data_IF_481701988241
#
_entry.id   IF_481701988241
#
_cell.length_a   1.000
_cell.length_b   1.000
_cell.length_c   1.000
_cell.angle_alpha   90.00
_cell.angle_beta   90.00
_cell.angle_gamma   90.00
#
_symmetry.space_group_name_H-M   'P 1'
#
loop_
_entity.id
_entity.type
_entity.pdbx_description
1 polymer ?
#
# COMPACT_ATOMS: atom_id res chain seq x y z
N UNK A 1 30.57 17.54 11.73
CA UNK A 1 29.95 16.30 12.41
C UNK A 1 28.16 17.18 11.96
N UNK A 2 27.39 16.80 11.25
CA UNK A 2 25.98 17.36 11.19
C UNK A 2 24.94 16.87 12.57
N UNK A 3 24.73 17.93 13.05
CA UNK A 3 23.93 17.80 14.48
C UNK A 3 22.71 17.15 13.80
N UNK A 4 22.33 15.72 14.01
CA UNK A 4 21.27 15.45 13.51
C UNK A 4 19.77 16.06 13.75
N UNK A 5 18.75 16.23 12.89
CA UNK A 5 18.20 17.32 13.25
C UNK A 5 16.66 16.41 14.15
N UNK A 6 16.48 16.83 15.15
CA UNK A 6 15.15 16.54 16.32
C UNK A 6 14.39 15.74 15.44
N UNK A 7 13.74 14.64 15.67
CA UNK A 7 12.36 14.61 15.13
C UNK A 7 11.01 15.63 15.14
N UNK A 8 10.60 15.42 14.04
CA UNK A 8 8.78 16.24 13.78
C UNK A 8 8.30 15.94 15.38
N UNK A 9 8.37 15.03 15.70
CA UNK A 9 7.14 14.34 16.63
C UNK A 9 8.20 13.51 17.53
N UNK A 10 7.83 13.45 19.10
CA UNK A 10 8.53 12.85 20.00
C UNK A 10 8.00 11.30 19.69
N UNK A 11 6.99 11.07 18.66
CA UNK A 11 6.23 9.82 19.00
C UNK A 11 6.29 9.53 17.53
N UNK A 12 6.04 8.08 17.68
CA UNK A 12 6.34 7.11 15.83
C UNK A 12 5.43 6.47 16.21
N UNK A 13 4.61 6.24 14.81
CA UNK A 13 3.49 5.12 14.89
C UNK A 13 4.09 4.01 14.12
N UNK A 14 4.59 2.89 14.44
CA UNK A 14 5.22 1.87 13.46
C UNK A 14 4.00 0.73 13.68
N UNK A 15 3.41 0.47 12.67
CA UNK A 15 2.01 -0.48 12.41
C UNK A 15 1.86 -1.52 11.31
N UNK A 16 1.78 -3.09 11.85
CA UNK A 16 1.64 -3.84 10.88
C UNK A 16 -0.03 -3.92 10.31
N UNK A 17 -0.64 -3.14 10.97
CA UNK A 17 -2.20 -2.82 10.31
C UNK A 17 -2.07 -2.37 8.68
N UNK A 18 -2.90 -2.79 8.34
CA UNK A 18 -3.57 -1.72 7.09
C UNK A 18 -4.41 -1.22 6.39
N UNK A 19 -5.57 -0.77 7.52
CA UNK A 19 -6.73 -0.52 7.76
C UNK A 19 -6.45 1.24 7.35
N UNK A 20 -5.43 1.85 8.10
CA UNK A 20 -5.19 2.82 8.26
C UNK A 20 -5.82 4.23 8.41
N UNK A 21 -6.34 3.73 9.93
CA UNK A 21 -6.94 4.57 11.03
C UNK A 21 -6.03 4.95 11.71
N UNK A 22 -4.45 5.21 11.83
CA UNK A 22 -3.96 6.10 12.39
C UNK A 22 -3.57 7.67 11.58
N UNK A 23 -3.76 7.50 10.07
CA UNK A 23 -3.76 8.35 9.11
C UNK A 23 -5.02 9.05 9.45
N UNK A 24 -6.36 8.38 9.45
CA UNK A 24 -7.26 9.03 9.03
C UNK A 24 -7.66 9.74 10.41
N UNK A 25 -7.34 9.28 11.67
CA UNK A 25 -7.81 9.80 12.72
C UNK A 25 -6.83 11.16 13.34
N UNK A 26 -5.92 11.30 12.32
CA UNK A 26 -4.82 12.32 13.07
C UNK A 26 -4.14 12.50 14.30
N UNK A 27 -4.11 11.47 14.86
CA UNK A 27 -3.79 11.19 16.29
C UNK A 27 -1.70 11.44 16.24
N UNK A 28 -1.39 11.24 15.17
CA UNK A 28 -0.14 11.11 14.85
C UNK A 28 0.06 12.00 13.21
N UNK A 29 0.77 12.78 12.91
CA UNK A 29 1.37 13.55 11.98
C UNK A 29 1.55 12.06 10.83
N UNK A 30 1.10 12.39 9.47
CA UNK A 30 1.52 11.41 8.45
C UNK A 30 2.82 10.81 7.96
N UNK A 31 4.02 11.79 8.44
CA UNK A 31 5.30 11.82 8.74
C UNK A 31 5.91 10.94 9.80
N UNK A 32 5.16 10.73 10.54
CA UNK A 32 5.43 10.06 11.58
C UNK A 32 5.07 8.75 11.99
N UNK A 33 4.05 8.14 10.76
CA UNK A 33 3.42 7.09 10.29
C UNK A 33 4.12 6.17 9.68
N UNK A 34 4.51 4.73 10.00
CA UNK A 34 4.58 3.94 9.10
C UNK A 34 4.19 2.70 9.15
N UNK A 35 4.02 1.93 8.04
CA UNK A 35 3.12 0.77 8.04
C UNK A 35 3.51 0.04 7.15
N UNK A 36 4.26 -0.99 7.69
CA UNK A 36 5.31 -1.70 7.23
C UNK A 36 4.71 -2.96 6.53
N UNK A 37 3.07 -3.07 6.67
CA UNK A 37 2.91 -3.92 5.47
C UNK A 37 2.35 -3.54 4.41
N UNK A 38 2.22 -2.79 4.28
CA UNK A 38 1.55 -1.57 3.51
C UNK A 38 -0.15 -1.29 4.05
N UNK A 39 -0.81 -0.30 2.84
CA UNK A 39 -2.14 0.23 3.45
C UNK A 39 -3.19 -0.47 2.64
N UNK A 40 -4.42 -0.12 2.98
CA UNK A 40 -5.60 -0.82 2.05
C UNK A 40 -6.31 0.82 1.16
N UNK A 41 -5.35 1.92 1.65
CA UNK A 41 -5.70 3.31 0.66
C UNK A 41 -5.20 3.23 -0.24
N UNK A 42 -3.69 2.46 -0.59
CA UNK A 42 -2.93 2.10 -1.44
C UNK A 42 -3.06 1.09 -2.58
N UNK A 43 -3.24 1.14 -3.37
CA UNK A 43 -3.53 -0.17 -4.48
C UNK A 43 -1.96 -0.54 -5.57
N UNK A 44 -1.59 -1.56 -5.77
CA UNK A 44 -0.53 -1.77 -6.50
C UNK A 44 -1.34 -2.32 -8.00
N UNK A 45 -0.03 -2.55 -8.87
CA UNK A 45 -0.56 -3.21 -10.12
C UNK A 45 -0.10 -5.13 -9.42
N UNK A 46 -0.38 -5.91 -9.74
CA UNK A 46 -1.18 -7.08 -9.23
C UNK A 46 0.34 -8.33 -9.93
N UNK A 47 0.20 -7.74 -11.17
CA UNK A 47 1.20 -8.81 -12.16
C UNK A 47 0.01 -9.64 -12.84
N UNK A 48 -0.88 -9.64 -12.55
CA UNK A 48 -2.12 -10.59 -13.65
C UNK A 48 -2.91 -10.28 -14.54
N UNK A 49 -2.62 -10.59 -15.55
CA UNK A 49 -3.35 -10.37 -16.90
C UNK A 49 -4.82 -10.32 -16.61
N UNK A 50 -5.40 -9.66 -17.32
CA UNK A 50 -7.27 -9.45 -17.51
C UNK A 50 -7.64 -10.61 -17.91
N UNK A 51 -8.20 -11.42 -18.00
CA UNK A 51 -8.80 -12.51 -18.49
C UNK A 51 -8.12 -13.61 -18.97
N UNK A 52 -6.91 -14.16 -17.94
CA UNK A 52 -6.85 -15.39 -17.74
C UNK A 52 -6.67 -16.10 -16.69
N UNK A 53 -7.51 -17.65 -17.21
CA UNK A 53 -7.61 -18.37 -15.55
C UNK A 53 -6.19 -18.44 -14.76
N UNK A 54 -6.28 -18.37 -13.70
CA UNK A 54 -5.44 -18.30 -12.69
C UNK A 54 -4.90 -19.85 -12.49
N UNK A 55 -3.75 -20.27 -12.44
CA UNK A 55 -2.30 -19.59 -12.01
C UNK A 55 -1.31 -20.33 -13.06
N UNK A 56 -0.86 -19.80 -14.68
CA UNK A 56 0.33 -20.25 -15.46
C UNK A 56 1.19 -19.51 -15.46
N UNK A 57 1.33 -17.92 -15.65
CA UNK A 57 1.84 -17.05 -15.71
C UNK A 57 1.64 -16.18 -15.28
N UNK A 58 2.45 -16.20 -13.98
CA UNK A 58 2.31 -15.24 -12.57
C UNK A 58 3.47 -14.12 -13.47
N UNK A 59 3.12 -13.08 -13.74
CA UNK A 59 4.41 -11.63 -14.08
C UNK A 59 4.22 -10.79 -13.44
N UNK A 60 5.63 -9.88 -13.03
CA UNK A 60 6.05 -8.97 -12.05
C UNK A 60 4.55 -8.24 -12.28
N UNK A 61 4.70 -7.70 -11.14
CA UNK A 61 4.42 -5.77 -11.45
C UNK A 61 4.73 -5.26 -12.70
N UNK A 62 3.55 -4.39 -13.29
CA UNK A 62 4.66 -3.51 -14.33
C UNK A 62 5.54 -2.67 -13.37
N UNK A 63 5.43 -2.15 -11.99
CA UNK A 63 6.38 -1.21 -11.69
C UNK A 63 5.85 -0.78 -10.53
N UNK A 64 6.66 -0.06 -9.75
CA UNK A 64 6.41 0.55 -8.27
C UNK A 64 5.47 1.98 -7.98
N UNK A 65 4.76 2.05 -9.24
CA UNK A 65 3.86 2.69 -9.23
C UNK A 65 2.17 2.61 -7.90
N UNK A 66 2.44 3.47 -6.85
CA UNK A 66 1.13 3.33 -6.28
C UNK A 66 -0.52 4.26 -6.75
N UNK A 67 -1.40 3.83 -6.99
CA UNK A 67 -2.56 4.60 -7.08
C UNK A 67 -3.47 4.33 -5.91
N UNK A 68 -4.65 4.84 -5.90
CA UNK A 68 -5.49 5.57 -4.89
C UNK A 68 -6.58 3.93 -4.95
N UNK A 69 -7.26 4.28 -4.13
CA UNK A 69 -8.37 2.99 -3.97
C UNK A 69 -8.96 3.68 -4.66
N UNK A 70 -9.91 2.25 -5.45
CA UNK A 70 -11.08 2.45 -6.25
C UNK A 70 -12.21 2.73 -5.44
N UNK A 71 -13.81 3.67 -6.07
CA UNK A 71 -14.74 3.71 -5.59
C UNK A 71 -15.29 2.83 -4.53
N UNK A 72 -16.10 2.97 -3.43
CA UNK A 72 -16.48 1.76 -2.81
C UNK A 72 -17.94 1.78 -3.09
N UNK A 73 -18.51 2.82 -4.11
CA UNK A 73 -19.97 2.72 -4.39
C UNK A 73 -20.88 1.47 -5.08
N UNK A 74 -19.48 0.54 -5.77
CA UNK A 74 -19.92 -0.54 -6.38
C UNK A 74 -19.79 -1.93 -5.56
N UNK A 75 -20.03 -1.78 -4.16
CA UNK A 75 -19.82 -2.50 -2.96
C UNK A 75 -21.43 -2.36 -1.86
N UNK A 76 -21.90 -3.84 -2.20
CA UNK A 76 -23.34 -4.24 -1.62
C UNK A 76 -22.52 -4.43 -0.10
N UNK A 77 -22.80 -3.91 1.28
CA UNK A 77 -22.14 -4.18 2.26
C UNK A 77 -23.05 -5.01 2.66
N UNK A 78 -24.16 -5.19 2.20
CA UNK A 78 -25.38 -5.93 3.04
C UNK A 78 -25.20 -7.32 2.28
N UNK A 79 -25.49 -7.51 1.11
CA UNK A 79 -25.06 -8.66 0.05
C UNK A 79 -23.40 -8.93 0.51
N UNK A 80 -22.85 -8.55 1.12
CA UNK A 80 -21.36 -8.95 0.69
C UNK A 80 -20.43 -9.09 -0.59
N UNK A 81 -20.90 -8.41 -1.37
CA UNK A 81 -21.02 -8.05 -3.10
C UNK A 81 -20.45 -6.80 -3.77
N UNK A 82 -19.32 -7.03 -4.84
CA UNK A 82 -19.03 -6.33 -5.25
C UNK A 82 -19.54 -6.29 -7.11
N UNK A 83 -20.18 -5.00 -7.25
CA UNK A 83 -20.75 -5.48 -8.48
C UNK A 83 -20.53 -4.49 -9.60
N UNK A 84 -18.75 -4.00 -9.92
CA UNK A 84 -18.37 -3.18 -11.13
C UNK A 84 -16.85 -4.39 -11.66
N UNK A 85 -16.75 -3.70 -12.84
CA UNK A 85 -15.46 -4.98 -13.00
C UNK A 85 -14.03 -4.73 -12.30
N UNK A 86 -13.18 -5.60 -11.96
CA UNK A 86 -12.51 -5.31 -11.15
C UNK A 86 -11.44 -4.05 -11.70
N UNK A 87 -10.66 -3.43 -10.51
CA UNK A 87 -9.99 -2.24 -10.89
C UNK A 87 -8.36 -3.03 -11.80
N UNK A 88 -8.48 -2.31 -13.17
CA UNK A 88 -7.37 -2.69 -14.10
C UNK A 88 -6.17 -1.15 -13.54
N UNK A 89 -5.15 -1.75 -13.95
CA UNK A 89 -3.91 -1.13 -13.57
C UNK A 89 -3.38 -0.40 -15.02
N UNK A 90 -3.76 1.22 -14.84
CA UNK A 90 -3.60 1.89 -15.58
C UNK A 90 -2.26 2.43 -16.45
N UNK A 91 -1.37 1.90 -15.83
CA UNK A 91 -0.35 1.67 -16.27
C UNK A 91 0.45 1.00 -17.26
N UNK A 92 -0.16 -0.50 -17.42
CA UNK A 92 0.24 -1.56 -18.31
C UNK A 92 -1.39 -1.64 -18.72
N UNK A 93 -2.25 -1.24 -18.65
CA UNK A 93 -3.56 -1.44 -19.55
C UNK A 93 -4.39 -2.93 -19.03
N UNK A 94 -3.81 -4.00 -18.61
CA UNK A 94 -3.82 -5.37 -18.54
C UNK A 94 -4.19 -5.80 -16.80
N UNK A 95 -2.75 -5.86 -16.39
CA UNK A 95 -3.01 -5.69 -14.86
C UNK A 95 -3.81 -5.84 -14.39
N UNK A 96 -4.29 -6.85 -13.49
CA UNK A 96 -5.36 -6.27 -12.20
C UNK A 96 -4.60 -5.44 -11.34
N UNK A 97 -5.30 -4.13 -10.85
CA UNK A 97 -4.98 -4.20 -9.35
C UNK A 97 -5.54 -4.41 -8.12
N UNK A 98 -4.06 -4.21 -7.06
CA UNK A 98 -4.66 -5.17 -5.83
C UNK A 98 -4.34 -3.89 -4.71
N UNK A 99 -4.59 -4.09 -3.53
CA UNK A 99 -4.60 -3.32 -2.41
C UNK A 99 -3.03 -3.82 -2.02
N UNK A 100 -2.08 -2.58 -2.07
CA UNK A 100 -0.82 -2.47 -1.50
C UNK A 100 -0.89 -3.33 0.03
N UNK A 101 -0.84 -4.14 -0.06
CA UNK A 101 -1.21 -5.13 1.46
C UNK A 101 0.06 -6.08 0.80
N UNK A 102 1.22 -6.31 1.86
CA UNK A 102 1.97 -7.46 1.95
C UNK A 102 1.28 -8.79 1.73
N UNK A 103 1.28 -10.18 0.93
CA UNK A 103 0.33 -10.94 1.57
C UNK A 103 1.84 -12.04 1.18
N UNK A 104 1.59 -12.90 2.04
CA UNK A 104 2.58 -14.38 1.64
C UNK A 104 2.59 -14.52 0.29
N UNK A 105 3.65 -15.27 -0.17
CA UNK A 105 4.05 -15.25 -1.66
C UNK A 105 4.14 -14.28 -2.28
N UNK A 106 4.33 -12.73 -1.86
CA UNK A 106 4.57 -11.49 -2.94
C UNK A 106 6.03 -11.62 -3.37
N UNK A 107 7.01 -11.94 -2.43
CA UNK A 107 8.18 -12.26 -2.72
C UNK A 107 8.55 -10.60 -3.49
N UNK A 108 9.15 -10.70 -4.73
CA UNK A 108 9.53 -9.16 -5.21
C UNK A 108 8.25 -8.64 -6.17
N UNK A 109 7.15 -9.01 -5.89
CA UNK A 109 5.72 -8.56 -6.31
C UNK A 109 5.28 -7.56 -5.39
N UNK A 110 5.48 -6.95 -4.31
CA UNK A 110 4.84 -6.18 -3.12
C UNK A 110 6.38 -4.80 -3.69
N UNK A 111 5.27 -3.69 -3.56
CA UNK A 111 5.94 -2.07 -3.38
C UNK A 111 7.09 -1.86 -2.38
N UNK A 112 8.23 -2.29 -1.89
CA UNK A 112 8.28 -2.05 -0.68
C UNK A 112 9.35 -1.05 -1.18
N UNK A 113 8.55 0.12 -1.12
CA UNK A 113 9.15 1.59 -1.22
C UNK A 113 9.44 1.83 0.17
N UNK A 114 10.48 2.26 0.41
CA UNK A 114 10.37 2.72 2.03
C UNK A 114 9.87 4.16 2.42
N UNK A 115 9.83 5.13 1.77
CA UNK A 115 8.91 6.36 1.73
C UNK A 115 7.78 5.92 1.93
N UNK A 116 6.95 5.35 0.99
CA UNK A 116 5.85 4.89 0.65
C UNK A 116 5.40 4.15 1.71
N UNK A 117 6.06 3.11 2.65
CA UNK A 117 5.86 2.52 3.90
C UNK A 117 6.17 3.37 5.22
N UNK A 118 6.51 4.64 4.69
CA UNK A 118 7.07 5.55 6.01
C UNK A 118 8.12 5.13 7.05
N UNK A 119 9.41 4.25 6.17
CA UNK A 119 10.17 3.79 7.00
C UNK A 119 11.29 4.46 7.05
N UNK A 120 11.34 5.94 6.13
CA UNK A 120 12.46 6.49 6.41
C UNK A 120 12.72 7.33 7.49
N UNK A 121 11.20 7.77 7.49
CA UNK A 121 10.76 9.07 8.82
C UNK A 121 11.29 7.98 10.20
N UNK A 122 10.87 6.76 10.20
CA UNK A 122 11.16 5.85 11.10
C UNK A 122 12.51 5.74 11.48
N UNK A 123 13.41 5.69 10.41
CA UNK A 123 15.02 5.24 10.28
C UNK A 123 15.18 6.67 11.09
N UNK A 124 14.79 8.19 10.83
CA UNK A 124 14.78 9.24 11.44
C UNK A 124 14.72 9.48 12.69
N UNK A 125 13.37 9.06 13.02
CA UNK A 125 12.56 9.03 14.58
C UNK A 125 13.86 8.36 15.28
N UNK A 126 14.04 7.23 15.11
CA UNK A 126 14.88 6.24 15.50
C UNK A 126 16.45 6.61 15.65
N UNK A 127 16.93 7.18 15.06
CA UNK A 127 17.89 7.68 14.98
C UNK A 127 18.90 9.00 15.90
N UNK A 128 17.62 9.63 16.51
CA UNK A 128 17.62 11.17 16.78
C UNK A 128 17.13 10.78 18.28
#
# INVERSE_FOLDING_TARGET
GSKAARPASPTFVLTTNVDGFFRRSRVAPPESIGEIHGSLARWQCGGVPSGRKFPLVQRKRCGDALFEAPSAEAVDYEAVRYHSSPPRCTKCGDGWLRPHVFLFGDGDRFVDDRRALGLDGFGEWRGA
#
